data_IF_575142780298
#
_entry.id   IF_575142780298
#
_cell.length_a   1.000
_cell.length_b   1.000
_cell.length_c   1.000
_cell.angle_alpha   90.00
_cell.angle_beta   90.00
_cell.angle_gamma   90.00
#
_symmetry.space_group_name_H-M   'P 1'
#
loop_
_entity.id
_entity.type
_entity.pdbx_description
1 polymer ?
#
# COMPACT_ATOMS: atom_id res chain seq x y z
N UNK A 1 -13.57 -54.87 -14.03
CA UNK A 1 -13.97 -54.44 -15.35
C UNK A 1 -15.21 -53.73 -15.41
N UNK A 2 -14.81 -52.50 -16.05
CA UNK A 2 -15.82 -51.20 -16.02
C UNK A 2 -16.39 -50.15 -15.12
N UNK A 3 -15.40 -49.32 -15.32
CA UNK A 3 -15.87 -47.94 -14.84
C UNK A 3 -17.35 -47.96 -15.66
N UNK A 4 -18.53 -46.97 -14.92
CA UNK A 4 -19.81 -46.71 -15.72
C UNK A 4 -20.22 -45.07 -14.18
N UNK A 5 -19.41 -43.88 -15.33
CA UNK A 5 -20.24 -42.56 -14.75
C UNK A 5 -21.96 -42.91 -15.02
N UNK A 6 -22.45 -42.16 -14.38
CA UNK A 6 -23.78 -40.89 -14.25
C UNK A 6 -23.53 -39.80 -14.57
N UNK A 7 -23.44 -39.02 -15.89
CA UNK A 7 -23.63 -37.85 -16.63
C UNK A 7 -25.65 -37.54 -16.18
N UNK A 8 -25.62 -36.26 -14.87
CA UNK A 8 -26.36 -36.04 -15.31
C UNK A 8 -26.70 -34.43 -15.23
N UNK A 9 -26.73 -33.80 -16.76
CA UNK A 9 -26.96 -32.84 -17.33
C UNK A 9 -28.77 -32.13 -16.55
N UNK A 10 -28.68 -31.18 -15.53
CA UNK A 10 -29.81 -30.56 -15.29
C UNK A 10 -29.54 -28.75 -15.73
N UNK A 11 -30.41 -28.31 -16.39
CA UNK A 11 -30.54 -27.27 -17.17
C UNK A 11 -30.23 -26.19 -15.87
N UNK A 12 -29.80 -25.08 -16.71
CA UNK A 12 -29.63 -23.83 -16.11
C UNK A 12 -30.48 -23.09 -15.45
N UNK A 13 -30.88 -22.70 -14.18
CA UNK A 13 -31.82 -21.41 -14.03
C UNK A 13 -31.07 -20.40 -13.04
N UNK A 14 -29.99 -19.88 -13.49
CA UNK A 14 -29.15 -18.64 -12.63
C UNK A 14 -30.42 -18.30 -12.11
N UNK A 15 -30.33 -18.38 -10.90
CA UNK A 15 -31.27 -17.55 -10.38
C UNK A 15 -29.93 -16.59 -9.34
N UNK A 16 -30.18 -15.76 -9.94
CA UNK A 16 -29.01 -14.28 -9.06
C UNK A 16 -29.90 -14.04 -7.73
N UNK A 17 -29.42 -14.77 -7.17
CA UNK A 17 -29.57 -14.58 -5.76
C UNK A 17 -28.22 -13.31 -5.71
N UNK A 18 -28.99 -11.71 -5.04
CA UNK A 18 -28.43 -10.89 -5.37
C UNK A 18 -27.81 -10.63 -3.85
N UNK A 19 -26.59 -11.82 -3.91
CA UNK A 19 -25.17 -11.48 -2.39
C UNK A 19 -24.99 -10.04 -2.95
N UNK A 20 -25.89 -9.89 -1.54
CA UNK A 20 -26.01 -8.19 -1.09
C UNK A 20 -24.38 -8.33 -0.82
N UNK A 21 -23.44 -7.67 -2.15
CA UNK A 21 -21.90 -6.99 -2.12
C UNK A 21 -22.23 -5.83 -0.89
N UNK A 22 -21.62 -5.81 0.12
CA UNK A 22 -21.53 -4.77 1.13
C UNK A 22 -20.75 -3.75 0.15
N UNK A 23 -21.56 -2.49 0.10
CA UNK A 23 -21.44 -1.33 -0.66
C UNK A 23 -19.75 -1.45 -0.59
N UNK A 24 -19.09 -1.42 -2.28
CA UNK A 24 -17.91 -1.43 -1.78
C UNK A 24 -17.50 0.36 -1.54
N UNK A 25 -16.53 0.43 -0.42
CA UNK A 25 -16.64 1.88 -0.09
C UNK A 25 -15.66 2.78 -1.62
N UNK A 26 -15.11 2.11 -2.11
CA UNK A 26 -14.38 2.95 -3.27
C UNK A 26 -15.96 2.66 -4.47
N UNK A 27 -16.36 1.70 -5.03
CA UNK A 27 -17.61 1.75 -5.57
C UNK A 27 -18.97 2.05 -5.13
N UNK A 28 -18.72 3.27 -4.78
CA UNK A 28 -20.60 3.91 -4.96
C UNK A 28 -20.95 4.85 -6.06
N UNK A 29 -20.71 3.74 -7.05
CA UNK A 29 -21.27 3.95 -8.62
C UNK A 29 -22.29 5.74 -8.38
N UNK A 30 -22.67 6.07 -7.41
CA UNK A 30 -23.77 7.08 -7.74
C UNK A 30 -23.02 8.52 -8.13
N UNK A 31 -21.60 8.44 -7.24
CA UNK A 31 -21.23 9.60 -7.34
C UNK A 31 -19.27 9.88 -7.27
N UNK A 32 -19.32 9.41 -8.83
CA UNK A 32 -17.60 9.05 -9.30
C UNK A 32 -17.14 10.66 -9.72
N UNK A 33 -16.04 11.11 -8.53
CA UNK A 33 -15.10 11.86 -9.09
C UNK A 33 -13.85 11.89 -8.33
N UNK A 34 -13.60 10.63 -9.04
CA UNK A 34 -12.21 9.70 -8.26
C UNK A 34 -11.37 9.68 -9.69
N UNK A 35 -9.81 10.99 -9.40
CA UNK A 35 -9.17 11.18 -10.23
C UNK A 35 -7.94 9.71 -9.71
N UNK A 36 -7.96 8.95 -10.38
CA UNK A 36 -6.79 8.14 -10.62
C UNK A 36 -5.75 7.96 -11.87
N UNK A 37 -4.27 8.16 -11.01
CA UNK A 37 -3.33 8.17 -12.14
C UNK A 37 -3.72 6.75 -13.29
N UNK A 38 -3.82 7.17 -14.16
CA UNK A 38 -4.16 5.22 -15.47
C UNK A 38 -2.78 4.07 -14.63
N UNK A 39 -4.09 3.16 -15.08
CA UNK A 39 -3.37 2.09 -14.91
C UNK A 39 -1.80 1.67 -16.12
N UNK A 40 -0.36 1.50 -15.37
CA UNK A 40 0.36 1.34 -16.49
C UNK A 40 0.20 1.01 -17.53
N UNK A 41 0.38 0.86 -18.91
CA UNK A 41 0.68 0.61 -19.97
C UNK A 41 2.10 -0.26 -20.07
N UNK A 42 2.65 -1.07 -20.53
CA UNK A 42 3.71 -1.63 -21.29
C UNK A 42 4.48 -0.13 -21.77
N UNK A 43 3.99 0.50 -22.56
CA UNK A 43 5.03 1.53 -23.20
C UNK A 43 4.83 2.83 -22.42
N UNK A 44 4.30 3.00 -21.22
CA UNK A 44 4.70 4.02 -20.18
C UNK A 44 5.91 3.47 -19.38
N UNK A 45 5.94 2.49 -18.91
CA UNK A 45 6.97 1.65 -18.17
C UNK A 45 8.41 1.49 -18.79
N UNK A 46 8.29 1.52 -20.33
CA UNK A 46 9.82 1.58 -20.69
C UNK A 46 10.25 3.18 -20.55
N UNK A 47 9.14 3.87 -20.37
CA UNK A 47 10.21 5.77 -20.07
C UNK A 47 10.55 5.90 -18.76
N UNK A 48 10.39 5.16 -17.81
CA UNK A 48 11.02 5.19 -16.28
C UNK A 48 12.22 4.70 -16.29
N UNK A 49 13.37 6.15 -16.51
CA UNK A 49 14.52 5.28 -15.94
C UNK A 49 14.85 5.21 -14.49
N UNK A 50 14.16 4.99 -13.49
CA UNK A 50 14.33 4.71 -12.05
C UNK A 50 14.72 3.37 -12.15
N UNK A 51 15.44 2.86 -11.03
CA UNK A 51 15.45 1.35 -10.66
C UNK A 51 14.45 0.88 -10.26
N UNK A 52 14.22 -0.11 -9.43
CA UNK A 52 13.28 -1.33 -8.97
C UNK A 52 12.13 0.00 -8.60
N UNK A 53 10.75 -0.16 -9.18
CA UNK A 53 9.99 0.49 -9.06
C UNK A 53 8.91 -0.46 -8.08
N UNK A 54 9.44 -1.04 -7.51
CA UNK A 54 8.10 -2.38 -6.74
C UNK A 54 6.84 -2.11 -6.46
N UNK A 55 6.77 -0.93 -5.25
CA UNK A 55 5.44 -0.57 -4.83
C UNK A 55 4.80 0.48 -6.25
N UNK A 56 6.06 0.96 -6.92
CA UNK A 56 5.61 2.33 -7.50
C UNK A 56 4.73 1.89 -9.05
N UNK A 57 3.97 2.89 -9.70
CA UNK A 57 3.68 3.00 -10.70
C UNK A 57 4.43 4.41 -11.49
N UNK A 58 5.12 3.85 -12.73
CA UNK A 58 5.57 5.13 -13.34
C UNK A 58 4.81 6.07 -13.61
N UNK A 59 3.40 5.85 -13.82
CA UNK A 59 2.78 6.83 -14.01
C UNK A 59 1.81 7.94 -13.02
N UNK A 60 2.78 8.64 -12.21
CA UNK A 60 2.12 9.76 -11.29
C UNK A 60 2.41 10.96 -11.50
N UNK A 61 3.58 10.82 -12.24
CA UNK A 61 4.22 12.35 -12.62
C UNK A 61 3.30 12.62 -13.67
N UNK A 62 3.13 14.35 -13.55
CA UNK A 62 2.11 15.19 -14.73
C UNK A 62 0.60 14.80 -14.84
N UNK A 63 -0.13 14.03 -13.51
CA UNK A 63 -1.32 13.64 -13.76
C UNK A 63 -2.49 14.65 -13.12
N UNK A 64 -2.07 15.42 -12.56
CA UNK A 64 -3.22 17.27 -12.27
C UNK A 64 -2.76 17.67 -12.69
N UNK A 65 -2.50 17.72 -13.85
CA UNK A 65 -2.62 19.67 -14.40
C UNK A 65 -3.57 20.57 -13.78
N UNK A 66 -4.87 20.20 -13.48
CA UNK A 66 -6.06 20.80 -13.01
C UNK A 66 -6.77 20.98 -11.43
N UNK A 67 -7.02 22.41 -10.98
CA UNK A 67 -7.30 22.42 -9.69
C UNK A 67 -8.50 21.01 -9.42
N UNK A 68 -8.85 20.60 -8.47
CA UNK A 68 -10.42 19.89 -8.39
C UNK A 68 -11.25 21.07 -7.95
N UNK A 69 -12.30 21.00 -9.03
CA UNK A 69 -13.11 22.03 -8.52
C UNK A 69 -14.46 21.24 -7.82
N UNK A 70 -14.95 21.69 -6.37
CA UNK A 70 -16.24 21.20 -5.67
C UNK A 70 -17.75 22.21 -5.19
N UNK A 71 -18.39 21.60 -5.01
CA UNK A 71 -19.68 22.79 -4.72
C UNK A 71 -19.07 23.34 -3.03
N UNK A 72 -18.93 24.51 -2.86
CA UNK A 72 -18.67 25.24 -1.45
C UNK A 72 -19.70 23.95 -0.65
N UNK A 73 -21.42 23.74 -0.71
CA UNK A 73 -22.00 23.40 -0.32
C UNK A 73 -21.77 21.50 0.11
N UNK A 74 -20.91 20.90 -0.16
CA UNK A 74 -20.52 19.75 -0.02
C UNK A 74 -19.72 19.71 0.57
N UNK A 75 -19.74 18.73 2.08
CA UNK A 75 -18.17 18.13 2.89
C UNK A 75 -17.26 17.42 1.85
N UNK A 76 -15.99 17.00 2.29
CA UNK A 76 -15.08 17.09 1.10
C UNK A 76 -14.31 16.34 2.12
N UNK A 77 -13.70 15.21 1.18
CA UNK A 77 -12.44 14.21 2.08
C UNK A 77 -11.89 14.11 0.59
N UNK A 78 -10.11 14.79 0.94
CA UNK A 78 -9.05 14.71 -0.26
C UNK A 78 -8.38 13.84 0.90
N UNK A 79 -7.37 12.85 0.08
CA UNK A 79 -6.46 11.79 0.60
C UNK A 79 -5.44 11.77 -0.62
N UNK A 80 -4.01 12.07 -0.11
CA UNK A 80 -3.03 12.03 -0.65
C UNK A 80 -2.04 11.61 -0.52
N UNK A 81 -1.10 10.56 -1.25
CA UNK A 81 -0.16 9.93 -0.98
C UNK A 81 1.08 10.48 -1.81
N UNK A 82 1.90 10.90 -0.92
CA UNK A 82 3.21 12.01 -0.91
C UNK A 82 4.94 11.09 -0.58
N UNK A 83 5.92 11.11 -1.71
CA UNK A 83 6.77 10.65 -1.24
C UNK A 83 7.92 10.78 -0.17
N UNK A 84 7.93 12.86 -0.65
CA UNK A 84 8.38 13.77 0.46
C UNK A 84 10.05 13.66 0.24
N UNK A 85 10.86 13.66 -0.99
CA UNK A 85 11.99 13.79 -1.44
C UNK A 85 12.36 15.46 -1.10
N UNK A 86 11.71 15.88 -1.53
CA UNK A 86 12.21 17.34 -2.17
C UNK A 86 11.14 18.64 -1.13
N UNK A 87 11.65 19.84 -0.81
CA UNK A 87 10.67 20.16 -0.01
C UNK A 87 9.53 21.21 -0.62
N UNK A 88 8.39 20.60 -0.64
CA UNK A 88 7.11 21.08 -1.28
C UNK A 88 5.98 21.09 -0.98
N UNK A 89 5.18 22.01 -1.26
CA UNK A 89 3.91 21.86 -0.89
C UNK A 89 3.52 21.07 -2.05
N UNK A 90 2.00 20.25 -1.24
CA UNK A 90 1.48 19.12 -1.92
C UNK A 90 -0.10 19.38 -2.33
N UNK A 91 -0.34 20.57 -1.48
CA UNK A 91 -1.72 21.11 -2.30
C UNK A 91 -2.36 22.06 -0.90
N UNK A 92 -3.30 22.88 -1.73
CA UNK A 92 -3.38 24.11 -1.26
C UNK A 92 -5.08 24.52 -1.77
N UNK A 93 -5.44 25.25 -0.65
CA UNK A 93 -7.06 25.96 -1.05
C UNK A 93 -7.05 27.35 -0.67
N UNK A 94 -7.22 28.28 -1.91
CA UNK A 94 -6.86 29.69 -1.55
C UNK A 94 -8.44 30.16 -0.44
N UNK A 95 -9.22 29.49 -0.76
CA UNK A 95 -10.90 29.95 -1.09
C UNK A 95 -11.10 29.79 0.55
N UNK A 96 -10.19 28.85 0.89
CA UNK A 96 -10.06 28.57 2.69
C UNK A 96 -8.71 28.73 3.80
N UNK A 97 -7.98 29.38 2.78
CA UNK A 97 -6.66 29.89 3.26
C UNK A 97 -6.40 28.15 4.07
N UNK A 98 -5.85 27.44 3.26
CA UNK A 98 -5.21 25.90 3.87
C UNK A 98 -4.26 25.37 3.29
N UNK A 99 -2.70 24.99 3.54
CA UNK A 99 -1.92 24.24 2.62
C UNK A 99 -1.49 23.53 3.29
N UNK A 100 -0.99 22.26 2.57
CA UNK A 100 -0.25 21.25 3.20
C UNK A 100 1.13 21.04 2.64
N UNK A 101 2.23 21.21 3.06
CA UNK A 101 3.39 20.85 2.49
C UNK A 101 4.13 19.39 3.04
N UNK A 102 5.01 19.28 3.15
CA UNK A 102 5.70 17.71 3.32
C UNK A 102 6.43 17.70 4.85
N UNK A 103 6.55 19.04 5.08
CA UNK A 103 7.01 19.21 6.20
C UNK A 103 6.30 20.57 7.47
N UNK A 104 4.72 20.64 6.98
CA UNK A 104 4.12 21.58 7.68
C UNK A 104 2.49 21.32 7.52
N UNK A 105 1.46 22.06 8.16
CA UNK A 105 0.41 21.88 7.52
C UNK A 105 -0.35 23.55 8.35
N UNK A 106 -0.95 24.06 7.50
CA UNK A 106 -1.88 25.51 7.93
C UNK A 106 -3.13 25.80 7.16
N UNK A 107 -4.00 25.74 8.55
CA UNK A 107 -5.07 26.44 8.18
C UNK A 107 -6.11 27.98 8.89
N UNK A 108 -6.41 28.40 8.03
CA UNK A 108 -7.22 29.96 8.33
C UNK A 108 -8.08 29.22 9.53
N UNK A 109 -8.24 29.84 10.71
CA UNK A 109 -8.52 29.31 12.05
C UNK A 109 -7.56 29.20 12.89
N UNK A 110 -6.33 28.82 12.74
CA UNK A 110 -5.22 28.25 13.79
C UNK A 110 -4.09 28.94 13.17
N UNK A 111 -3.56 29.86 14.14
CA UNK A 111 -2.12 30.23 14.34
C UNK A 111 -1.13 29.00 14.24
N UNK A 112 -1.51 27.94 14.64
CA UNK A 112 -1.27 27.02 14.76
C UNK A 112 -0.53 26.15 13.99
N UNK A 113 1.01 26.42 13.14
CA UNK A 113 1.98 25.54 12.15
C UNK A 113 1.68 24.23 12.82
N UNK A 114 1.43 23.00 12.18
CA UNK A 114 2.02 21.38 12.66
C UNK A 114 2.57 21.24 11.61
N UNK A 115 4.09 21.24 12.29
CA UNK A 115 5.20 20.78 11.66
C UNK A 115 5.00 19.08 11.26
N UNK A 116 5.54 18.54 10.35
CA UNK A 116 5.55 17.13 9.57
C UNK A 116 7.13 16.76 9.56
N UNK A 117 6.95 15.39 10.12
CA UNK A 117 8.29 14.58 9.60
C UNK A 117 8.30 14.47 7.71
N UNK A 118 9.43 15.06 7.21
CA UNK A 118 9.48 15.16 6.19
C UNK A 118 9.98 13.62 5.72
N UNK A 119 8.98 12.34 5.52
CA UNK A 119 8.64 11.48 5.18
C UNK A 119 7.66 10.56 4.37
N UNK A 120 7.79 9.63 3.56
CA UNK A 120 6.85 8.90 2.59
C UNK A 120 5.35 9.14 3.59
N UNK A 121 4.15 9.79 3.03
CA UNK A 121 2.97 9.91 3.97
C UNK A 121 1.71 9.27 3.27
N UNK A 122 0.65 9.50 3.81
CA UNK A 122 -0.49 9.27 3.19
C UNK A 122 -1.28 10.86 4.18
N UNK A 123 -1.40 11.38 3.59
CA UNK A 123 -2.41 12.73 4.04
C UNK A 123 -3.82 12.39 3.75
N UNK A 124 -4.86 13.42 4.48
CA UNK A 124 -5.95 13.31 4.55
C UNK A 124 -7.15 14.74 5.70
N UNK A 125 -7.34 15.37 4.74
CA UNK A 125 -7.81 16.25 4.84
C UNK A 125 -9.08 16.22 4.81
N UNK A 126 -10.37 16.51 5.10
CA UNK A 126 -11.67 16.02 5.36
C UNK A 126 -12.35 17.83 6.10
N UNK A 127 -13.04 18.06 4.99
CA UNK A 127 -13.34 19.47 4.62
C UNK A 127 -14.85 19.66 5.58
N UNK A 128 -15.40 20.45 5.55
CA UNK A 128 -16.48 20.57 6.28
C UNK A 128 -17.28 21.66 4.92
N UNK A 129 -18.58 21.61 5.10
CA UNK A 129 -19.63 22.62 4.31
C UNK A 129 -19.74 23.75 4.87
N UNK A 130 -18.99 25.01 3.64
CA UNK A 130 -18.83 26.20 4.01
C UNK A 130 -20.67 26.72 3.10
N UNK A 131 -21.88 27.33 4.10
CA UNK A 131 -22.65 27.67 4.25
C UNK A 131 -22.45 28.67 3.70
N UNK A 132 -23.23 28.53 2.06
CA UNK A 132 -23.76 29.66 0.79
C UNK A 132 -25.00 29.59 0.57
N UNK A 133 -25.50 31.10 0.17
CA UNK A 133 -26.71 31.32 -0.19
C UNK A 133 -27.00 30.72 -1.83
N UNK A 134 -25.70 30.82 -1.94
CA UNK A 134 -25.42 30.78 -3.66
C UNK A 134 -25.36 28.95 -3.68
N UNK A 135 -26.04 28.17 -4.71
CA UNK A 135 -25.52 26.72 -4.13
C UNK A 135 -24.43 26.35 -6.00
N UNK A 136 -24.49 27.04 -6.70
CA UNK A 136 -23.49 27.46 -7.86
C UNK A 136 -22.39 28.06 -7.38
N UNK A 137 -22.21 28.00 -5.92
CA UNK A 137 -20.62 28.76 -5.51
C UNK A 137 -19.84 27.20 -5.61
N UNK A 138 -18.37 27.28 -6.65
CA UNK A 138 -17.31 26.20 -6.25
C UNK A 138 -16.39 26.54 -6.01
N UNK A 139 -15.73 26.23 -5.22
CA UNK A 139 -14.43 25.97 -4.47
C UNK A 139 -13.47 25.19 -5.44
N UNK A 140 -12.21 25.53 -5.41
CA UNK A 140 -10.82 25.12 -5.82
C UNK A 140 -9.88 24.11 -5.14
N UNK A 141 -9.02 23.18 -5.28
CA UNK A 141 -7.99 22.90 -4.69
C UNK A 141 -6.84 22.45 -5.80
N UNK A 142 -5.99 23.05 -5.83
CA UNK A 142 -4.59 22.95 -5.96
C UNK A 142 -3.47 21.93 -5.56
N UNK A 143 -3.33 21.20 -6.74
CA UNK A 143 -1.94 20.34 -6.12
C UNK A 143 -1.12 20.52 -7.15
N UNK A 144 0.38 19.64 -5.97
CA UNK A 144 1.61 20.32 -6.42
C UNK A 144 2.13 18.68 -7.11
N UNK A 145 2.24 18.67 -8.25
CA UNK A 145 2.57 17.50 -9.00
C UNK A 145 3.57 16.98 -8.51
N UNK A 146 4.82 17.15 -8.35
CA UNK A 146 6.04 16.47 -8.33
C UNK A 146 6.33 15.17 -7.73
N UNK A 147 5.90 15.08 -6.32
CA UNK A 147 5.97 13.98 -5.48
C UNK A 147 4.51 13.47 -4.96
N UNK A 148 3.74 13.83 -5.74
CA UNK A 148 2.31 12.97 -5.46
C UNK A 148 1.87 11.38 -6.36
N UNK A 149 1.44 10.60 -5.70
CA UNK A 149 1.70 9.08 -5.89
C UNK A 149 0.10 8.86 -6.17
N UNK A 150 -0.76 8.77 -5.23
CA UNK A 150 -2.33 8.88 -5.23
C UNK A 150 -2.85 10.19 -4.63
N UNK A 151 -4.20 10.66 -5.48
CA UNK A 151 -5.12 11.42 -5.28
C UNK A 151 -6.37 10.79 -5.31
N UNK A 152 -6.68 10.93 -3.84
CA UNK A 152 -8.55 10.40 -3.49
C UNK A 152 -9.25 11.44 -3.37
N UNK A 153 -10.09 12.32 -4.20
CA UNK A 153 -10.92 13.25 -3.74
C UNK A 153 -12.09 12.59 -3.45
N UNK A 154 -13.40 12.71 -3.02
CA UNK A 154 -14.24 12.54 -2.10
C UNK A 154 -15.62 13.41 -2.01
N UNK A 155 -16.43 13.59 -2.55
CA UNK A 155 -17.34 15.01 -2.47
C UNK A 155 -18.41 14.82 -1.26
N UNK A 156 -17.62 14.20 -0.06
CA UNK A 156 -18.04 14.12 1.02
C UNK A 156 -17.17 13.45 1.78
N UNK A 157 -17.79 14.13 3.32
CA UNK A 157 -16.81 13.73 4.55
C UNK A 157 -16.67 11.93 4.65
N UNK A 158 -15.50 11.79 4.51
CA UNK A 158 -15.98 10.21 5.12
C UNK A 158 -15.72 9.61 6.41
N UNK A 159 -16.53 8.28 7.07
CA UNK A 159 -16.58 8.59 8.26
C UNK A 159 -15.24 7.69 8.79
N UNK A 160 -14.80 7.76 9.87
CA UNK A 160 -13.56 6.98 10.26
C UNK A 160 -13.84 5.78 9.90
N UNK A 161 -14.14 4.86 9.88
CA UNK A 161 -14.21 3.59 9.25
C UNK A 161 -13.64 3.37 7.30
N UNK A 162 -14.57 4.38 7.27
CA UNK A 162 -14.01 4.16 5.67
C UNK A 162 -12.71 5.07 5.47
N UNK A 163 -12.22 5.75 6.34
CA UNK A 163 -10.68 6.87 6.14
C UNK A 163 -9.59 5.74 6.42
N UNK A 164 -10.08 4.18 7.65
CA UNK A 164 -8.83 3.46 8.11
C UNK A 164 -8.82 2.88 6.76
N UNK A 165 -9.88 2.11 6.25
CA UNK A 165 -9.64 1.10 5.05
C UNK A 165 -9.08 1.75 3.81
N UNK A 166 -9.55 3.04 3.58
CA UNK A 166 -8.70 3.75 2.50
C UNK A 166 -7.39 3.88 3.04
N UNK A 167 -6.35 4.02 3.81
CA UNK A 167 -5.33 4.48 4.14
C UNK A 167 -5.03 2.84 3.84
N UNK A 168 -5.38 1.64 4.43
CA UNK A 168 -4.89 0.47 4.48
C UNK A 168 -4.70 0.05 2.69
N UNK A 169 -5.48 0.48 1.77
CA UNK A 169 -5.47 0.51 0.67
C UNK A 169 -4.21 1.12 0.02
N UNK A 170 -4.03 2.12 0.52
CA UNK A 170 -3.13 3.15 -0.05
C UNK A 170 -1.69 2.74 0.91
N UNK A 171 -1.67 2.15 1.83
CA UNK A 171 -0.43 1.55 2.47
C UNK A 171 0.17 0.21 2.21
N UNK A 172 -0.72 -0.46 2.14
CA UNK A 172 -0.43 -1.73 0.98
C UNK A 172 0.47 -1.76 0.17
N UNK A 173 -0.57 -1.12 -1.08
CA UNK A 173 -0.40 -0.20 -2.29
C UNK A 173 1.28 0.23 -2.43
N UNK A 174 1.78 1.15 -1.73
CA UNK A 174 2.40 2.35 -1.55
C UNK A 174 3.78 1.25 -0.18
N UNK A 175 3.81 0.60 -0.20
CA UNK A 175 4.69 0.24 1.35
C UNK A 175 4.81 1.54 2.09
N UNK A 176 3.89 2.01 2.88
CA UNK A 176 3.85 3.17 3.65
C UNK A 176 3.36 2.54 4.41
N UNK A 177 3.85 2.40 5.81
CA UNK A 177 3.21 1.70 6.99
C UNK A 177 2.35 3.00 7.95
N UNK A 178 1.42 2.23 8.17
CA UNK A 178 0.57 2.92 8.79
C UNK A 178 0.48 2.44 11.01
N UNK A 179 1.79 3.08 11.26
CA UNK A 179 2.10 2.47 12.86
C UNK A 179 0.81 2.69 13.85
N UNK A 180 0.85 1.07 14.52
CA UNK A 180 0.29 1.51 15.88
C UNK A 180 -1.24 1.19 15.41
N UNK A 181 -1.79 0.99 14.28
CA UNK A 181 -2.92 0.62 14.22
C UNK A 181 -3.31 -0.35 13.48
N UNK A 182 -4.85 -0.80 13.67
CA UNK A 182 -5.54 -2.13 12.75
C UNK A 182 -5.44 -1.63 11.10
N UNK A 183 -4.91 -2.77 10.20
CA UNK A 183 -5.18 -2.83 8.77
C UNK A 183 -6.71 -3.62 8.40
N UNK A 184 -7.80 -2.67 7.69
CA UNK A 184 -9.37 -2.61 7.71
C UNK A 184 -8.51 -3.32 5.28
N UNK A 185 -9.40 -4.59 5.27
CA UNK A 185 -9.72 -5.03 3.75
C UNK A 185 -11.42 -4.16 3.61
N UNK A 186 -11.61 -3.95 2.12
CA UNK A 186 -12.65 -3.35 1.86
C UNK A 186 -13.89 -3.91 2.42
N UNK A 187 -14.17 -4.75 2.98
CA UNK A 187 -15.31 -5.61 3.68
C UNK A 187 -15.30 -5.19 5.14
N UNK A 188 -14.35 -4.50 5.63
CA UNK A 188 -14.11 -4.00 7.30
C UNK A 188 -13.66 -5.36 7.77
N UNK A 189 -13.19 -6.36 7.01
CA UNK A 189 -12.20 -7.28 8.30
C UNK A 189 -10.88 -7.14 8.57
N UNK A 190 -10.33 -7.29 10.01
CA UNK A 190 -8.79 -7.00 10.48
C UNK A 190 -8.57 -7.56 9.86
N UNK A 191 -7.57 -7.42 8.65
CA UNK A 191 -6.01 -7.98 7.96
C UNK A 191 -4.83 -7.73 8.70
N UNK A 192 -4.72 -6.99 9.51
CA UNK A 192 -3.02 -7.10 10.61
C UNK A 192 -3.83 -6.08 11.84
N UNK A 193 -3.42 -6.79 12.72
CA UNK A 193 -3.75 -5.84 14.30
C UNK A 193 -2.49 -6.09 15.07
N UNK A 194 -1.52 -4.85 15.17
CA UNK A 194 -0.27 -4.49 16.23
C UNK A 194 -0.21 -5.19 17.24
N UNK A 195 -1.26 -5.29 17.96
CA UNK A 195 -1.58 -5.95 18.98
C UNK A 195 -1.07 -7.68 19.48
N UNK A 196 -1.10 -8.04 18.26
CA UNK A 196 -1.18 -9.46 18.05
C UNK A 196 -0.24 -10.10 17.93
N UNK A 197 1.01 -8.97 17.63
CA UNK A 197 2.25 -8.76 17.02
C UNK A 197 3.58 -8.96 17.60
N UNK A 198 2.86 -8.90 18.99
CA UNK A 198 4.20 -8.40 19.92
C UNK A 198 5.20 -7.62 19.64
N UNK A 199 6.53 -7.54 19.97
CA UNK A 199 7.99 -7.27 19.55
C UNK A 199 7.72 -6.52 17.54
N UNK A 200 7.32 -7.56 17.19
CA UNK A 200 7.14 -7.26 15.91
C UNK A 200 5.97 -6.32 14.95
N UNK A 201 5.70 -5.05 15.40
CA UNK A 201 5.24 -4.31 15.05
C UNK A 201 5.52 -3.40 14.71
N UNK A 202 6.44 -3.06 13.85
CA UNK A 202 7.02 -1.85 13.22
C UNK A 202 7.47 -2.32 11.48
N UNK A 203 7.07 -0.92 10.79
CA UNK A 203 6.90 -1.04 9.83
C UNK A 203 6.07 -2.21 9.00
N UNK A 204 4.77 -2.26 9.18
CA UNK A 204 4.30 -3.24 8.55
C UNK A 204 3.94 -2.62 7.49
N UNK A 205 4.26 -4.22 6.34
CA UNK A 205 4.46 -3.44 4.73
C UNK A 205 3.55 -5.10 4.63
N UNK A 206 2.87 -5.01 2.91
CA UNK A 206 2.06 -6.57 2.72
C UNK A 206 2.24 -6.33 0.83
N UNK A 207 1.49 -7.76 0.48
CA UNK A 207 1.25 -8.09 -0.24
C UNK A 207 -0.44 -8.50 -0.65
N UNK A 208 -1.35 -8.15 -1.81
CA UNK A 208 -2.22 -8.70 -1.47
C UNK A 208 -3.16 -8.38 -2.54
N UNK A 209 -4.53 -8.76 -2.65
CA UNK A 209 -5.64 -8.67 -3.37
C UNK A 209 -6.76 -8.10 -3.21
N UNK A 210 -7.42 -7.29 -3.14
CA UNK A 210 -8.85 -6.73 -2.89
C UNK A 210 -9.17 -5.99 -3.93
N UNK A 211 -10.37 -6.88 -4.75
CA UNK A 211 -10.90 -6.08 -6.06
C UNK A 211 -12.00 -4.96 -5.37
N UNK A 212 -12.66 -4.99 -4.35
CA UNK A 212 -13.54 -4.15 -4.39
C UNK A 212 -12.76 -2.69 -3.99
N UNK A 213 -11.66 -2.63 -3.41
CA UNK A 213 -10.67 -1.23 -3.77
C UNK A 213 -9.63 -1.20 -5.20
N UNK A 214 -9.57 -2.32 -5.84
CA UNK A 214 -8.68 -2.38 -6.86
C UNK A 214 -7.57 -2.42 -7.20
N UNK A 215 -7.38 -3.34 -5.55
CA UNK A 215 -6.22 -3.76 -5.26
C UNK A 215 -5.35 -5.02 -5.80
N UNK A 216 -4.16 -4.81 -6.39
CA UNK A 216 -3.27 -6.25 -7.01
C UNK A 216 -2.00 -5.97 -6.19
N UNK A 217 -1.46 -6.16 -4.96
CA UNK A 217 -0.13 -6.05 -5.20
C UNK A 217 0.34 -7.58 -4.63
N UNK A 218 1.74 -7.37 -5.70
CA UNK A 218 2.13 -8.79 -5.73
C UNK A 218 3.95 -9.03 -5.61
N UNK A 219 3.78 -7.52 -4.91
CA UNK A 219 5.54 -7.56 -4.68
C UNK A 219 5.54 -6.30 -3.87
N UNK A 220 6.06 -5.80 -2.57
CA UNK A 220 6.63 -4.81 -1.98
C UNK A 220 7.75 -5.02 -1.18
N UNK A 221 7.82 -3.28 -0.66
CA UNK A 221 8.96 -3.16 0.15
C UNK A 221 8.15 -1.52 0.76
N UNK A 222 9.26 -1.82 1.72
CA UNK A 222 8.68 -0.83 3.13
C UNK A 222 9.51 0.86 2.51
N UNK A 223 8.83 2.03 2.56
CA UNK A 223 9.01 2.71 2.31
C UNK A 223 10.13 3.97 2.85
N UNK A 224 9.61 3.55 4.13
CA UNK A 224 10.78 4.23 5.41
C UNK A 224 12.26 3.60 5.15
N UNK A 225 11.97 1.87 5.08
CA UNK A 225 13.08 1.11 5.18
C UNK A 225 13.47 -0.27 3.93
N UNK A 226 14.30 0.03 2.99
CA UNK A 226 14.26 -0.38 1.51
C UNK A 226 14.79 -2.05 2.19
N UNK A 227 15.25 -2.28 2.99
CA UNK A 227 15.99 -3.37 3.44
C UNK A 227 15.22 -4.98 3.18
N UNK A 228 14.70 -5.11 3.12
CA UNK A 228 13.59 -5.85 2.53
C UNK A 228 12.61 -5.60 1.48
N UNK A 229 12.96 -6.81 0.25
CA UNK A 229 11.40 -7.22 -0.73
C UNK A 229 11.35 -8.43 -0.45
N UNK A 230 9.71 -8.39 -0.53
CA UNK A 230 9.07 -9.54 -0.68
C UNK A 230 8.09 -9.69 -1.77
N UNK A 231 7.96 -10.67 -2.83
CA UNK A 231 7.55 -10.54 -3.98
C UNK A 231 6.42 -12.16 -4.07
N UNK A 232 5.46 -12.27 -4.85
CA UNK A 232 5.04 -13.33 -4.99
C UNK A 232 5.32 -14.22 -6.27
N UNK A 233 6.38 -15.03 -6.12
CA UNK A 233 6.66 -16.31 -7.46
C UNK A 233 8.13 -15.06 -7.81
N UNK A 234 8.28 -13.92 -7.98
CA UNK A 234 9.62 -13.58 -8.87
C UNK A 234 9.31 -11.98 -8.06
N UNK A 235 10.37 -11.55 -7.92
CA UNK A 235 10.38 -10.14 -7.78
C UNK A 235 10.79 -9.40 -9.35
N UNK A 236 9.96 -8.66 -9.66
CA UNK A 236 10.31 -7.76 -11.02
C UNK A 236 10.25 -6.61 -10.72
N UNK A 237 10.43 -5.73 -11.96
CA UNK A 237 11.18 -4.50 -11.66
C UNK A 237 9.35 -3.63 -11.53
N UNK A 238 8.32 -3.75 -11.89
CA UNK A 238 7.32 -3.13 -11.09
C UNK A 238 6.23 -4.13 -11.28
N UNK A 239 5.25 -3.85 -10.33
CA UNK A 239 4.25 -4.90 -9.71
C UNK A 239 3.07 -5.16 -11.06
N UNK A 240 3.18 -4.54 -11.85
CA UNK A 240 2.46 -5.11 -13.64
C UNK A 240 3.46 -6.48 -14.16
N UNK A 241 4.54 -6.08 -14.17
CA UNK A 241 5.10 -7.03 -15.13
C UNK A 241 5.70 -8.39 -14.24
N UNK A 242 5.10 -8.13 -12.41
CA UNK A 242 5.23 -9.18 -11.60
C UNK A 242 3.47 -10.23 -11.92
N UNK A 243 3.54 -11.28 -12.91
CA UNK A 243 2.11 -11.93 -13.24
C UNK A 243 1.70 -13.09 -12.46
N UNK A 244 2.40 -13.15 -11.51
CA UNK A 244 2.23 -13.91 -10.06
C UNK A 244 0.89 -13.50 -9.82
N UNK A 245 0.02 -14.79 -9.58
CA UNK A 245 -1.70 -14.81 -9.26
C UNK A 245 -1.55 -14.93 -6.63
N UNK A 246 -2.69 -13.74 -7.51
CA UNK A 246 -3.19 -13.66 -5.61
C UNK A 246 -5.41 -13.65 -6.20
N UNK A 247 -5.65 -15.00 -5.24
CA UNK A 247 -6.93 -14.29 -5.04
C UNK A 247 -7.39 -13.68 -4.24
N UNK A 248 -8.83 -13.18 -4.20
CA UNK A 248 -9.44 -11.69 -4.14
C UNK A 248 -9.66 -12.33 -2.30
N UNK A 249 -9.28 -11.40 -1.69
CA UNK A 249 -9.05 -10.93 -0.07
C UNK A 249 -8.15 -11.77 0.24
N UNK A 250 -7.41 -11.62 -0.11
CA UNK A 250 -5.62 -12.51 0.24
C UNK A 250 -4.68 -11.76 0.57
N UNK A 251 -4.26 -11.60 1.71
CA UNK A 251 -3.12 -10.86 1.93
C UNK A 251 -1.58 -11.61 2.93
N UNK A 252 -0.47 -11.11 2.30
CA UNK A 252 0.91 -11.42 3.73
C UNK A 252 1.37 -10.07 3.56
N UNK A 253 1.57 -10.12 5.33
CA UNK A 253 1.85 -8.86 5.85
C UNK A 253 3.21 -9.24 6.04
N UNK A 254 3.97 -8.44 6.09
CA UNK A 254 5.21 -8.27 7.30
C UNK A 254 5.32 -7.13 8.04
N UNK A 255 6.41 -7.65 9.30
CA UNK A 255 6.79 -6.31 9.97
C UNK A 255 7.58 -6.88 10.90
N UNK A 256 8.63 -6.00 11.43
CA UNK A 256 9.65 -6.25 12.36
C UNK A 256 9.76 -5.83 13.69
N UNK A 257 11.44 -6.46 14.31
CA UNK A 257 10.99 -6.18 15.66
C UNK A 257 12.19 -5.02 16.35
N UNK A 258 12.02 -4.09 14.93
CA UNK A 258 12.94 -2.73 15.43
C UNK A 258 14.40 -2.84 15.85
N UNK A 259 14.68 -4.02 16.06
CA UNK A 259 16.27 -4.00 16.51
C UNK A 259 17.72 -3.63 15.27
N UNK A 260 18.51 -3.21 15.69
CA UNK A 260 19.42 -2.47 14.50
C UNK A 260 19.86 -3.62 13.49
N UNK A 261 20.26 -3.18 12.16
CA UNK A 261 20.44 -4.07 11.49
C UNK A 261 22.33 -4.23 11.55
N UNK A 262 22.59 -4.53 12.50
CA UNK A 262 24.12 -4.86 12.30
C UNK A 262 23.88 -6.47 12.50
N UNK A 263 25.14 -7.51 12.69
CA UNK A 263 25.15 -8.69 12.96
C UNK A 263 25.70 -9.34 14.37
N UNK A 264 25.36 -10.02 14.50
CA UNK A 264 26.40 -11.02 15.48
C UNK A 264 26.56 -12.33 15.41
N UNK A 265 27.38 -12.90 15.90
CA UNK A 265 27.74 -14.28 15.75
C UNK A 265 27.08 -15.32 16.39
N UNK A 266 26.32 -16.28 15.94
CA UNK A 266 25.65 -17.39 16.65
C UNK A 266 26.06 -19.12 15.98
N UNK A 267 26.36 -19.61 16.35
CA UNK A 267 26.64 -21.28 15.70
C UNK A 267 27.74 -20.97 14.63
N UNK A 268 28.76 -20.32 14.62
CA UNK A 268 29.30 -19.82 13.42
C UNK A 268 28.46 -19.68 11.78
N UNK A 269 27.71 -18.98 12.11
CA UNK A 269 26.86 -17.66 11.08
C UNK A 269 26.61 -16.04 11.91
N UNK A 270 27.33 -15.36 10.74
CA UNK A 270 26.94 -14.11 11.24
C UNK A 270 25.68 -13.75 10.48
N UNK A 271 24.77 -13.65 11.84
CA UNK A 271 23.48 -13.27 11.74
C UNK A 271 22.90 -11.79 12.15
N UNK A 272 22.01 -11.38 10.81
CA UNK A 272 21.41 -10.10 11.32
C UNK A 272 20.29 -9.90 12.46
N UNK A 273 20.87 -8.60 13.78
CA UNK A 273 20.29 -8.84 14.80
C UNK A 273 18.04 -8.33 14.48
N UNK A 274 18.31 -7.86 13.41
CA UNK A 274 16.58 -7.89 13.12
C UNK A 274 16.36 -8.76 12.05
N UNK A 275 15.07 -8.77 13.17
CA UNK A 275 13.95 -10.39 12.48
C UNK A 275 12.97 -9.57 12.12
N UNK A 276 12.56 -10.50 10.98
CA UNK A 276 10.92 -9.81 10.30
C UNK A 276 9.81 -11.15 10.66
N UNK A 277 8.49 -11.10 10.91
CA UNK A 277 7.26 -11.61 10.96
C UNK A 277 6.57 -11.43 9.75
N UNK A 278 6.20 -12.76 9.31
CA UNK A 278 5.21 -12.47 7.74
C UNK A 278 3.85 -13.61 8.59
N UNK A 279 2.90 -12.72 8.30
CA UNK A 279 1.39 -13.08 8.47
C UNK A 279 0.66 -13.40 7.59
N UNK A 280 0.49 -14.23 7.10
CA UNK A 280 -0.54 -15.00 5.88
C UNK A 280 -1.99 -14.84 5.99
N UNK A 281 -3.28 -14.31 5.70
CA UNK A 281 -4.45 -13.75 5.89
C UNK A 281 -4.81 -13.94 4.59
N UNK A 282 -6.37 -14.72 4.68
CA UNK A 282 -7.80 -15.26 3.93
C UNK A 282 -6.97 -16.75 3.80
N UNK A 283 -8.41 -17.53 3.27
CA UNK A 283 -8.33 -18.95 3.41
C UNK A 283 -7.80 -19.23 2.49
N UNK A 284 -7.21 -18.80 1.03
CA UNK A 284 -6.53 -19.54 -0.21
C UNK A 284 -5.43 -18.60 0.09
N UNK A 285 -4.94 -18.12 0.89
CA UNK A 285 -3.49 -17.26 0.68
C UNK A 285 -2.45 -18.65 0.33
N UNK A 286 -1.61 -18.40 -0.50
CA UNK A 286 -0.44 -19.72 -0.47
C UNK A 286 0.98 -19.21 0.54
N UNK A 287 1.10 -20.58 1.27
CA UNK A 287 2.17 -20.44 2.17
C UNK A 287 3.58 -20.47 2.03
N UNK A 288 3.74 -20.54 0.49
CA UNK A 288 4.88 -21.23 -0.43
C UNK A 288 5.15 -20.16 -1.81
N UNK A 289 5.97 -20.02 -2.26
CA UNK A 289 6.28 -19.60 -3.53
C UNK A 289 6.36 -17.92 -3.30
N UNK A 290 6.95 -17.37 -2.16
CA UNK A 290 7.52 -16.34 -2.14
C UNK A 290 8.97 -15.80 -2.62
N UNK A 291 9.64 -14.71 -3.35
CA UNK A 291 10.70 -14.54 -3.19
C UNK A 291 11.26 -13.51 -2.29
N UNK A 292 11.79 -13.47 -1.48
CA UNK A 292 12.82 -12.61 -0.30
C UNK A 292 13.96 -12.11 -0.90
N UNK A 293 14.12 -10.70 -1.09
CA UNK A 293 15.32 -10.21 -1.90
C UNK A 293 15.92 -9.24 -0.32
N UNK A 294 17.20 -9.17 0.34
CA UNK A 294 17.59 -8.18 0.85
C UNK A 294 18.71 -7.69 0.02
N UNK A 295 19.19 -6.35 0.32
CA UNK A 295 20.55 -5.68 -0.23
C UNK A 295 21.63 -6.13 -0.04
N UNK A 296 22.55 -6.50 -0.81
CA UNK A 296 23.71 -7.25 -0.58
C UNK A 296 24.58 -6.43 -0.35
N UNK A 297 24.76 -4.97 -0.32
CA UNK A 297 25.53 -3.93 0.43
C UNK A 297 25.11 -4.21 2.07
N UNK A 298 24.09 -4.63 2.45
CA UNK A 298 23.71 -4.42 3.85
C UNK A 298 24.63 -5.90 4.25
N UNK A 299 24.44 -7.24 3.49
CA UNK A 299 24.95 -8.50 3.62
C UNK A 299 26.38 -8.63 3.92
N UNK A 300 26.88 -8.30 2.50
CA UNK A 300 28.14 -8.49 2.39
C UNK A 300 28.75 -6.95 1.50
N UNK A 301 29.05 -6.08 2.31
CA UNK A 301 29.72 -4.80 2.08
C UNK A 301 31.26 -5.11 1.53
N UNK A 302 31.97 -5.89 1.85
CA UNK A 302 32.87 -6.51 1.58
C UNK A 302 32.90 -7.14 -0.24
N UNK A 303 31.80 -7.60 -0.33
CA UNK A 303 31.36 -8.51 -1.76
C UNK A 303 32.73 -9.65 -1.34
N UNK A 304 33.20 -9.95 -0.28
CA UNK A 304 33.61 -11.70 0.07
C UNK A 304 32.55 -13.15 -0.64
N UNK A 305 33.03 -14.22 -0.75
CA UNK A 305 32.83 -15.06 -1.10
C UNK A 305 32.01 -16.04 -0.04
N UNK A 306 30.86 -15.78 0.30
CA UNK A 306 29.88 -16.20 1.39
C UNK A 306 28.43 -16.74 0.92
N UNK A 307 27.96 -17.37 1.62
CA UNK A 307 27.03 -18.58 1.72
C UNK A 307 25.71 -17.63 1.96
N UNK A 308 24.62 -17.79 1.68
CA UNK A 308 23.64 -17.07 2.50
C UNK A 308 22.69 -17.67 2.95
N UNK A 309 21.71 -17.65 4.43
CA UNK A 309 21.15 -18.72 4.16
C UNK A 309 19.64 -17.62 5.51
N UNK A 310 18.76 -18.21 4.92
CA UNK A 310 17.48 -17.38 5.48
C UNK A 310 17.44 -18.39 6.58
N UNK A 311 16.84 -18.39 8.20
CA UNK A 311 16.54 -19.35 8.60
C UNK A 311 15.03 -18.48 9.21
N UNK A 312 14.07 -19.90 8.87
CA UNK A 312 12.81 -19.66 9.26
C UNK A 312 12.17 -19.77 10.71
N UNK A 313 11.91 -19.63 11.30
CA UNK A 313 11.45 -20.26 12.64
C UNK A 313 9.76 -21.06 12.50
N UNK A 314 9.14 -21.46 12.77
CA UNK A 314 7.92 -22.29 12.77
C UNK A 314 7.42 -22.08 14.05
N UNK A 315 6.04 -22.23 14.06
CA UNK A 315 5.00 -21.51 15.93
C UNK A 315 5.59 -22.61 16.41
N UNK A 316 5.81 -23.92 15.68
CA UNK A 316 6.47 -24.75 16.82
C UNK A 316 7.90 -24.85 17.30
N UNK A 317 8.64 -23.70 16.99
CA UNK A 317 9.97 -23.34 17.50
C UNK A 317 11.06 -24.17 16.27
N UNK A 318 10.78 -24.84 15.60
CA UNK A 318 11.88 -25.56 14.80
C UNK A 318 11.82 -24.15 13.80
N UNK A 319 13.59 -24.48 13.29
CA UNK A 319 14.00 -23.73 12.67
C UNK A 319 14.33 -24.23 11.25
N UNK A 320 14.03 -23.88 10.03
CA UNK A 320 14.27 -24.24 8.97
C UNK A 320 15.52 -23.39 8.20
N UNK A 321 16.45 -23.99 7.47
CA UNK A 321 17.76 -23.06 6.76
C UNK A 321 17.16 -23.13 4.97
N UNK A 322 17.00 -21.82 4.62
CA UNK A 322 16.78 -22.04 3.07
C UNK A 322 17.76 -20.80 2.87
N UNK A 323 18.89 -22.20 1.41
CA UNK A 323 20.16 -21.05 1.19
C UNK A 323 19.41 -20.04 -0.10
N UNK A 324 19.98 -19.11 0.34
CA UNK A 324 20.28 -17.78 -0.68
C UNK A 324 21.22 -18.05 -1.46
N UNK A 325 20.81 -17.23 -2.69
CA UNK A 325 21.64 -16.93 -4.04
C UNK A 325 21.70 -14.98 -3.88
N UNK A 326 23.20 -15.09 -4.57
CA UNK A 326 23.02 -13.41 -4.36
C UNK A 326 23.25 -13.63 -5.70
N UNK A 327 22.31 -12.46 -6.43
CA UNK A 327 22.71 -11.71 -7.54
C UNK A 327 23.51 -10.30 -7.92
N UNK A 328 24.47 -10.82 -8.57
CA UNK A 328 25.25 -9.09 -9.05
C UNK A 328 24.71 -7.97 -9.45
N UNK A 329 22.89 -8.23 -9.96
CA UNK A 329 22.44 -7.09 -10.65
C UNK A 329 21.59 -5.81 -9.11
N UNK A 330 21.60 -6.75 -7.67
CA UNK A 330 20.73 -6.04 -7.31
C UNK A 330 22.05 -5.96 -5.64
#
# INVERSE_FOLDING_TARGET
>A
MKTQYHLNMCSCLALCLGVFYGNAQLIDQKNKIWEKAKSESLRETSKCDYGSLLNFNCNIRQHFPKPITYSKNDAQSLIVVHHSDEDENIWYNKDIIAELSNTSFKSSGSDKLIELKKKPSIFSYLGSKQISSNPEDHLNIGLEDKNLYEVIFVPRKLSKSNLERVHTYLSIKYGISLEGVKYFNSKGDVIWDPEKHKDFKNRPTGIGRDDANELNQKQSSNQEDKTISIGREKISRTNFENNAPLDNYTFAIWSDDNKDLSFEEKENLRVLKRNWEINFIGNTIPKKGYVLQIAKKLMNPENSRLNYWMLIKNEDGSVKKIEGKANDEW
#
